data_IF_486127588559
#
_entry.id   IF_486127588559
#
_cell.length_a   1.000
_cell.length_b   1.000
_cell.length_c   1.000
_cell.angle_alpha   90.00
_cell.angle_beta   90.00
_cell.angle_gamma   90.00
#
_symmetry.space_group_name_H-M   'P 1'
#
loop_
_entity.id
_entity.type
_entity.pdbx_description
1 polymer ?
#
# COMPACT_ATOMS: atom_id res chain seq x y z
N UNK A 1 -10.81 -7.95 1.90
CA UNK A 1 -10.11 -7.08 1.96
C UNK A 1 -8.67 -7.05 0.42
N UNK A 2 -8.59 -7.69 -0.11
CA UNK A 2 -7.97 -7.72 -1.79
C UNK A 2 -9.09 -7.62 -2.33
N UNK A 3 -10.32 -8.12 -2.42
CA UNK A 3 -11.28 -7.68 -3.59
C UNK A 3 -11.79 -5.89 -3.32
N UNK A 4 -11.35 -5.07 -2.23
CA UNK A 4 -11.67 -3.89 -1.87
C UNK A 4 -10.39 -3.12 -2.14
N UNK A 5 -8.96 -3.49 -1.86
CA UNK A 5 -7.90 -2.96 -2.40
C UNK A 5 -7.80 -2.74 -3.45
N UNK A 6 -8.76 -3.89 -4.47
CA UNK A 6 -8.49 -3.75 -5.80
C UNK A 6 -9.64 -3.20 -6.61
N UNK A 7 -10.54 -2.90 -5.96
CA UNK A 7 -11.38 -1.35 -6.27
C UNK A 7 -11.22 -0.06 -6.23
N UNK A 8 -10.49 -0.10 -5.14
CA UNK A 8 -9.69 1.23 -4.55
C UNK A 8 -9.00 1.53 -5.92
N UNK A 9 -7.70 0.52 -6.14
CA UNK A 9 -6.91 1.04 -7.25
C UNK A 9 -7.25 0.79 -8.42
N UNK A 10 -8.34 0.00 -9.05
CA UNK A 10 -9.43 0.62 -10.30
C UNK A 10 -9.91 1.48 -10.71
N UNK A 11 -10.11 2.36 -9.46
CA UNK A 11 -11.22 3.56 -9.80
C UNK A 11 -9.85 4.50 -9.66
N UNK A 12 -9.08 4.61 -8.90
CA UNK A 12 -7.77 5.43 -8.94
C UNK A 12 -6.92 5.26 -10.43
N UNK A 13 -7.58 4.21 -11.19
CA UNK A 13 -6.89 3.70 -12.73
C UNK A 13 -5.72 3.37 -12.82
N UNK A 14 -5.34 2.13 -11.81
CA UNK A 14 -4.21 1.27 -11.64
C UNK A 14 -5.15 -0.01 -11.98
N UNK A 15 -3.77 -0.59 -12.74
CA UNK A 15 -4.34 -2.00 -13.50
C UNK A 15 -3.17 -2.61 -12.75
N UNK A 16 -3.53 -4.06 -12.44
CA UNK A 16 -2.43 -5.09 -11.57
C UNK A 16 -2.02 -6.05 -12.89
N UNK A 17 -0.83 -5.96 -12.84
CA UNK A 17 -0.15 -6.57 -13.51
C UNK A 17 0.79 -7.86 -13.53
N UNK A 18 1.00 -9.06 -14.08
CA UNK A 18 1.97 -9.69 -13.37
C UNK A 18 3.66 -8.81 -13.65
N UNK A 19 4.41 -9.69 -12.49
CA UNK A 19 6.02 -8.77 -11.94
C UNK A 19 6.36 -8.60 -13.56
N UNK A 20 6.70 -9.56 -14.37
CA UNK A 20 7.27 -9.27 -15.41
C UNK A 20 7.04 -8.00 -16.69
N UNK A 21 5.67 -7.72 -16.57
CA UNK A 21 5.10 -6.79 -17.29
C UNK A 21 4.85 -5.18 -16.73
N UNK A 22 6.09 -5.29 -16.16
CA UNK A 22 6.17 -3.81 -15.23
C UNK A 22 7.26 -2.78 -15.99
N UNK A 23 6.93 -2.04 -16.27
CA UNK A 23 7.51 -0.84 -17.52
C UNK A 23 7.49 0.12 -16.36
N UNK A 24 8.00 1.37 -16.82
CA UNK A 24 8.75 2.18 -15.94
C UNK A 24 7.47 2.71 -16.04
N UNK A 25 7.47 3.13 -14.53
CA UNK A 25 5.94 4.22 -14.09
C UNK A 25 4.26 3.38 -13.87
N UNK A 26 4.70 2.14 -13.59
CA UNK A 26 4.05 1.00 -13.61
C UNK A 26 4.41 0.33 -11.82
N UNK A 27 3.49 0.07 -11.44
CA UNK A 27 3.42 -0.46 -9.96
C UNK A 27 2.76 -1.93 -9.92
N UNK A 28 3.32 -2.46 -9.35
CA UNK A 28 2.84 -4.03 -8.97
C UNK A 28 2.94 -4.49 -7.41
N UNK A 29 1.68 -4.76 -7.09
CA UNK A 29 1.65 -5.24 -5.78
C UNK A 29 1.81 -6.55 -5.51
N UNK A 30 3.18 -7.21 -5.09
CA UNK A 30 3.91 -8.36 -5.08
C UNK A 30 3.25 -9.06 -3.72
N UNK A 31 2.94 -8.29 -2.81
CA UNK A 31 2.63 -8.72 -1.35
C UNK A 31 1.63 -8.01 -0.65
N UNK A 32 1.02 -9.09 0.27
CA UNK A 32 -0.37 -8.41 0.96
C UNK A 32 0.03 -9.01 1.99
N UNK A 33 0.15 -8.46 3.25
CA UNK A 33 0.02 -9.07 4.70
C UNK A 33 -0.64 -8.53 5.42
N UNK A 34 -1.72 -8.93 6.58
CA UNK A 34 -2.52 -8.72 7.56
C UNK A 34 -1.72 -8.99 8.98
N UNK A 35 -1.75 -7.99 10.36
CA UNK A 35 -1.02 -7.85 10.87
C UNK A 35 -2.07 -7.76 12.41
N UNK A 36 -1.88 -8.23 13.38
CA UNK A 36 -2.75 -7.48 14.72
C UNK A 36 -2.38 -7.56 15.79
N UNK A 37 -2.36 -6.50 16.06
CA UNK A 37 -1.07 -6.07 17.17
C UNK A 37 -2.35 -5.42 18.26
N UNK A 38 -1.75 -6.51 19.20
CA UNK A 38 -2.59 -5.95 20.49
C UNK A 38 -2.69 -4.87 21.29
N UNK A 39 -3.67 -3.82 21.61
CA UNK A 39 -3.31 -2.54 21.81
C UNK A 39 -3.96 -2.90 23.64
N UNK A 40 -3.81 -1.88 24.55
CA UNK A 40 -4.30 -1.51 25.82
C UNK A 40 -5.82 -1.99 25.84
N UNK A 41 -6.46 -2.21 26.99
CA UNK A 41 -7.74 -2.20 27.23
C UNK A 41 -8.58 -3.51 26.23
N UNK A 42 -7.75 -4.36 25.75
CA UNK A 42 -8.27 -5.15 25.32
C UNK A 42 -8.69 -5.04 23.61
N UNK A 43 -8.62 -3.56 23.10
CA UNK A 43 -7.68 -3.34 21.64
C UNK A 43 -7.30 -4.30 20.88
N UNK A 44 -7.67 -4.22 19.36
CA UNK A 44 -6.59 -4.79 18.57
C UNK A 44 -6.54 -3.66 17.56
N UNK A 45 -5.13 -3.71 17.04
CA UNK A 45 -4.90 -2.83 15.98
C UNK A 45 -4.26 -3.73 14.74
N UNK A 46 -5.06 -3.44 13.88
CA UNK A 46 -5.03 -4.54 12.51
C UNK A 46 -4.20 -3.55 11.36
N UNK A 47 -2.99 -4.32 10.99
CA UNK A 47 -1.88 -3.46 10.45
C UNK A 47 -1.92 -4.15 8.89
N UNK A 48 -2.23 -3.41 7.67
CA UNK A 48 -2.50 -3.83 6.24
C UNK A 48 -1.18 -3.40 5.51
N UNK A 49 -0.31 -4.56 5.52
CA UNK A 49 0.77 -3.94 5.16
C UNK A 49 0.94 -4.22 3.44
N UNK A 50 1.11 -3.80 2.45
CA UNK A 50 1.50 -3.94 1.08
C UNK A 50 3.01 -3.95 0.40
N UNK A 51 3.30 -4.48 0.03
CA UNK A 51 4.63 -4.77 -0.87
C UNK A 51 4.37 -4.63 -2.61
N UNK A 52 5.36 -3.28 -3.04
CA UNK A 52 4.68 -2.55 -3.99
C UNK A 52 6.10 -2.12 -4.68
N UNK A 53 5.97 -3.04 -5.83
CA UNK A 53 7.22 -3.04 -6.72
C UNK A 53 7.08 -2.23 -7.65
N UNK A 54 8.06 -1.23 -8.24
CA UNK A 54 8.16 -0.31 -9.06
C UNK A 54 9.49 0.04 -9.30
N UNK A 55 8.91 0.25 -11.29
CA UNK A 55 10.48 0.50 -11.68
C UNK A 55 10.39 1.80 -11.84
N UNK A 56 11.60 2.74 -11.26
CA UNK A 56 11.89 3.83 -11.42
C UNK A 56 13.00 4.00 -11.94
N UNK A 57 13.36 5.47 -13.03
CA UNK A 57 14.54 6.18 -12.94
C UNK A 57 15.57 6.35 -12.59
N UNK A 58 15.15 7.21 -11.75
CA UNK A 58 15.90 7.94 -10.44
C UNK A 58 15.26 8.04 -8.95
N UNK A 59 15.71 7.66 -7.99
CA UNK A 59 15.42 7.18 -6.73
C UNK A 59 14.62 8.03 -5.88
N UNK A 60 14.44 9.71 -6.46
CA UNK A 60 13.40 10.50 -6.26
C UNK A 60 12.04 9.97 -7.01
N UNK A 61 12.02 9.64 -7.80
CA UNK A 61 10.82 9.28 -8.17
C UNK A 61 9.88 7.91 -7.22
N UNK A 62 10.70 7.22 -6.90
CA UNK A 62 10.34 6.57 -5.89
C UNK A 62 9.07 6.68 -4.85
N UNK A 63 9.95 7.75 -4.15
CA UNK A 63 9.62 8.69 -3.18
C UNK A 63 7.92 8.88 -3.60
N UNK A 64 7.92 9.86 -5.28
CA UNK A 64 6.79 10.21 -5.13
C UNK A 64 5.68 9.78 -5.62
N UNK A 65 5.84 8.22 -6.38
CA UNK A 65 5.03 6.88 -6.42
C UNK A 65 4.26 6.94 -4.83
N UNK A 66 5.39 6.34 -3.80
CA UNK A 66 4.66 6.38 -2.52
C UNK A 66 3.85 7.11 -2.40
N UNK A 67 3.97 8.30 -2.13
CA UNK A 67 3.45 9.89 -1.85
C UNK A 67 1.80 9.49 -2.80
N UNK A 68 2.12 9.60 -4.11
CA UNK A 68 0.88 9.25 -4.93
C UNK A 68 0.00 7.90 -4.51
N UNK A 69 0.44 6.83 -4.72
CA UNK A 69 -0.22 5.57 -3.65
C UNK A 69 -0.92 5.37 -2.46
N UNK A 70 -0.21 6.27 -1.11
CA UNK A 70 -0.50 6.05 -0.01
C UNK A 70 -2.20 7.36 -0.15
N UNK A 71 -1.82 8.49 -1.57
CA UNK A 71 -2.53 9.15 -1.02
C UNK A 71 -4.00 8.30 -1.51
N UNK A 72 -4.01 7.45 -2.40
CA UNK A 72 -5.17 6.71 -3.12
C UNK A 72 -5.49 5.50 -2.18
N UNK A 73 -4.86 5.54 -1.53
CA UNK A 73 -4.88 3.99 -0.44
C UNK A 73 -5.31 4.83 0.69
N UNK A 74 -4.96 5.90 1.66
CA UNK A 74 -6.23 6.83 2.39
C UNK A 74 -7.40 7.43 1.81
N UNK A 75 -7.56 7.75 0.65
CA UNK A 75 -8.60 8.27 0.06
C UNK A 75 -9.71 6.70 0.08
N UNK A 76 -9.33 5.75 -0.01
CA UNK A 76 -9.80 4.61 -0.46
C UNK A 76 -10.35 3.55 1.02
N UNK A 77 -9.65 3.92 1.80
CA UNK A 77 -9.78 3.35 3.44
C UNK A 77 -9.97 4.52 4.26
N UNK A 78 -11.24 5.38 4.15
CA UNK A 78 -11.76 5.79 5.15
C UNK A 78 -11.61 5.92 6.89
N UNK A 79 -11.04 4.86 7.02
CA UNK A 79 -11.32 4.34 8.40
C UNK A 79 -9.89 4.10 8.98
N UNK A 80 -8.50 4.87 8.22
CA UNK A 80 -7.02 4.30 8.53
C UNK A 80 -6.88 5.41 9.79
N UNK A 81 -6.23 4.59 10.67
CA UNK A 81 -5.73 5.46 12.16
C UNK A 81 -4.30 5.85 11.65
N UNK A 82 -3.46 4.94 10.52
CA UNK A 82 -2.14 5.71 10.61
C UNK A 82 -1.99 4.99 9.11
N UNK A 83 -1.17 5.90 8.39
CA UNK A 83 -0.58 5.27 7.14
C UNK A 83 1.20 5.18 7.01
N UNK A 84 1.74 4.54 7.06
CA UNK A 84 3.22 4.59 6.67
C UNK A 84 4.13 3.84 5.45
N UNK A 85 4.85 4.51 4.71
CA UNK A 85 5.63 3.73 3.91
C UNK A 85 7.15 3.51 4.49
N UNK A 86 7.80 2.30 4.52
CA UNK A 86 8.85 2.31 3.74
C UNK A 86 9.79 1.63 2.83
N UNK A 87 11.03 2.53 2.64
CA UNK A 87 11.87 2.03 0.95
C UNK A 87 12.97 0.97 1.47
N UNK A 88 13.19 0.62 0.03
CA UNK A 88 14.30 -0.69 -0.42
C UNK A 88 14.38 -0.98 -1.47
N UNK A 89 15.39 -0.27 -1.89
CA UNK A 89 15.89 -0.48 -3.48
C UNK A 89 14.47 0.14 -4.31
N UNK A 90 13.59 -1.31 -5.56
CA UNK A 90 13.19 -0.43 -6.48
C UNK A 90 11.55 -0.99 -5.31
N UNK A 91 11.52 -1.33 -4.20
CA UNK A 91 10.24 -1.64 -3.35
C UNK A 91 9.99 -0.57 -2.35
N UNK A 92 8.81 -0.61 -2.15
CA UNK A 92 8.07 0.04 -1.18
C UNK A 92 6.90 -0.59 -0.22
N UNK A 93 7.05 -0.63 0.87
CA UNK A 93 6.07 -1.11 1.92
C UNK A 93 5.36 0.06 2.42
N UNK A 94 3.74 -0.27 2.40
CA UNK A 94 3.00 0.87 2.38
C UNK A 94 1.51 -0.13 3.90
N UNK A 95 2.07 0.26 4.86
CA UNK A 95 0.94 -0.27 5.70
C UNK A 95 0.05 0.50 6.80
N UNK A 96 -0.95 0.27 6.66
CA UNK A 96 -2.11 0.64 6.47
C UNK A 96 -2.88 -0.05 8.08
N UNK A 97 -3.33 0.78 9.38
CA UNK A 97 -3.67 0.93 10.61
C UNK A 97 -5.11 1.46 10.60
N UNK A 98 -5.88 0.37 11.09
CA UNK A 98 -6.94 0.31 10.85
C UNK A 98 -7.63 0.07 12.67
N UNK A 99 -8.07 0.79 13.38
CA UNK A 99 -8.41 0.84 14.71
C UNK A 99 -9.53 -0.37 14.91
N UNK A 100 -9.58 -1.19 15.27
CA UNK A 100 -11.17 -2.15 16.03
C UNK A 100 -11.23 -1.59 16.88
N UNK A 101 -13.05 -1.53 17.01
CA UNK A 101 -13.15 -1.25 18.25
C UNK A 101 -13.88 -1.85 19.32
#
# INVERSE_FOLDING_TARGET
MREQLEQILKAAGYRMVRPEALAPGLIAIIHTGLEYEPLALGKTRKIHSFWIWTRVRVPDELETKAEEIMNVLWQGFNEISELRADFEGEMIQISIQIPEE
#
